data_IF_466185595762
#
_entry.id   IF_466185595762
#
_cell.length_a   1.000
_cell.length_b   1.000
_cell.length_c   1.000
_cell.angle_alpha   90.00
_cell.angle_beta   90.00
_cell.angle_gamma   90.00
#
_symmetry.space_group_name_H-M   'P 1'
#
loop_
_entity.id
_entity.type
_entity.pdbx_description
1 polymer ?
#
# COMPACT_ATOMS: atom_id res chain seq x y z
N UNK A 1 28.56 -26.78 -44.60
CA UNK A 1 27.38 -25.63 -44.32
C UNK A 1 25.95 -25.79 -43.44
N UNK A 2 25.21 -26.49 -44.12
CA UNK A 2 24.03 -26.49 -43.60
C UNK A 2 23.95 -27.38 -42.04
N UNK A 3 25.49 -27.97 -41.36
CA UNK A 3 25.31 -28.47 -40.54
C UNK A 3 25.93 -27.33 -39.24
N UNK A 4 26.55 -26.75 -39.71
CA UNK A 4 26.90 -25.51 -38.90
C UNK A 4 25.97 -24.60 -38.61
N UNK A 5 25.37 -23.95 -39.61
CA UNK A 5 24.02 -23.19 -39.46
C UNK A 5 22.64 -23.89 -38.60
N UNK A 6 22.81 -25.26 -38.50
CA UNK A 6 21.70 -25.25 -37.27
C UNK A 6 22.66 -26.22 -36.29
N UNK A 7 23.77 -25.44 -35.86
CA UNK A 7 24.69 -25.66 -34.31
C UNK A 7 24.10 -24.17 -34.07
N UNK A 8 24.23 -22.83 -35.12
CA UNK A 8 23.91 -21.74 -34.36
C UNK A 8 22.74 -21.48 -34.23
N UNK A 9 21.50 -21.90 -34.89
CA UNK A 9 20.33 -21.63 -34.68
C UNK A 9 20.14 -22.67 -33.54
N UNK A 10 20.51 -23.55 -32.96
CA UNK A 10 20.75 -24.23 -31.64
C UNK A 10 20.58 -23.53 -30.11
N UNK A 11 22.09 -23.16 -30.60
CA UNK A 11 22.74 -22.28 -29.76
C UNK A 11 22.07 -20.83 -29.29
N UNK A 12 21.25 -20.30 -30.48
CA UNK A 12 20.95 -18.90 -30.37
C UNK A 12 19.76 -19.34 -29.52
N UNK A 13 18.65 -19.90 -29.70
CA UNK A 13 17.53 -21.03 -28.93
C UNK A 13 17.96 -20.77 -27.63
N UNK A 14 18.65 -21.67 -27.23
CA UNK A 14 19.20 -21.98 -25.88
C UNK A 14 19.40 -20.51 -25.38
N UNK A 15 19.77 -19.94 -25.73
CA UNK A 15 20.77 -18.61 -25.56
C UNK A 15 19.03 -17.85 -24.65
N UNK A 16 18.18 -17.16 -25.84
CA UNK A 16 16.71 -17.01 -25.87
C UNK A 16 16.18 -17.95 -24.18
N UNK A 17 16.13 -19.02 -24.36
CA UNK A 17 15.64 -19.58 -23.27
C UNK A 17 16.05 -19.75 -21.90
N UNK A 18 17.70 -19.31 -21.83
CA UNK A 18 18.31 -18.88 -20.59
C UNK A 18 17.42 -17.49 -20.43
N UNK A 19 17.79 -16.22 -21.37
CA UNK A 19 17.61 -15.19 -20.45
C UNK A 19 15.95 -14.86 -20.50
N UNK A 20 15.05 -15.73 -20.84
CA UNK A 20 13.84 -15.28 -20.31
C UNK A 20 13.62 -15.99 -18.82
N UNK A 21 14.14 -16.93 -18.21
CA UNK A 21 13.95 -17.45 -17.30
C UNK A 21 14.88 -16.85 -16.59
N UNK A 22 15.54 -15.86 -16.46
CA UNK A 22 16.42 -14.99 -15.56
C UNK A 22 15.45 -13.55 -15.19
N UNK A 23 14.76 -13.48 -16.55
CA UNK A 23 13.49 -12.29 -16.30
C UNK A 23 12.49 -12.68 -15.26
N UNK A 24 11.90 -13.73 -15.67
CA UNK A 24 10.71 -14.86 -14.85
C UNK A 24 11.09 -14.82 -13.38
N UNK A 25 12.33 -15.17 -13.11
CA UNK A 25 12.43 -15.40 -11.43
C UNK A 25 12.49 -13.73 -10.40
N UNK A 26 12.80 -12.85 -11.71
CA UNK A 26 13.14 -11.69 -10.65
C UNK A 26 11.39 -11.04 -10.66
N UNK A 27 10.42 -11.33 -11.10
CA UNK A 27 9.29 -11.07 -10.76
C UNK A 27 8.65 -11.15 -9.21
N UNK A 28 9.26 -11.89 -8.59
CA UNK A 28 7.99 -12.28 -7.07
C UNK A 28 8.67 -10.76 -6.21
N UNK A 29 7.73 -9.94 -6.50
CA UNK A 29 7.98 -8.32 -5.99
C UNK A 29 7.87 -8.62 -4.54
N UNK A 30 9.12 -8.46 -3.71
CA UNK A 30 9.60 -8.55 -2.40
C UNK A 30 8.67 -7.35 -1.94
N UNK A 31 7.48 -7.92 -0.53
CA UNK A 31 6.61 -6.65 0.24
C UNK A 31 7.90 -6.30 0.79
N UNK A 32 8.36 -4.57 0.86
CA UNK A 32 8.94 -4.16 1.60
C UNK A 32 8.44 -3.05 2.30
N UNK A 33 8.37 -2.98 3.86
CA UNK A 33 8.09 -3.17 5.16
C UNK A 33 8.36 -1.49 4.99
N UNK A 34 7.38 -0.86 4.88
CA UNK A 34 7.70 0.51 5.30
C UNK A 34 7.89 0.96 6.62
N UNK A 35 9.37 1.57 6.86
CA UNK A 35 9.30 1.94 8.09
C UNK A 35 8.91 3.61 8.59
N UNK A 36 7.39 2.85 9.14
CA UNK A 36 6.28 3.63 10.04
C UNK A 36 5.86 3.63 11.45
N UNK A 37 6.66 2.68 11.91
CA UNK A 37 5.91 2.41 13.19
C UNK A 37 6.75 4.09 14.17
N UNK A 38 5.76 3.93 14.93
CA UNK A 38 6.05 5.17 15.67
C UNK A 38 5.59 6.14 15.26
N UNK A 39 5.30 6.58 13.92
CA UNK A 39 4.23 7.78 12.95
C UNK A 39 3.18 8.24 13.51
N UNK A 40 2.85 9.13 13.74
CA UNK A 40 1.33 9.67 12.93
C UNK A 40 1.26 10.31 11.85
N UNK A 41 -0.04 10.02 11.11
CA UNK A 41 -0.14 10.73 10.10
C UNK A 41 -1.60 11.15 10.38
N UNK A 42 -1.77 12.58 9.76
CA UNK A 42 -3.25 13.35 9.59
C UNK A 42 -3.96 12.65 7.92
N UNK A 43 -4.99 11.91 8.31
CA UNK A 43 -5.27 12.04 6.88
C UNK A 43 -6.91 13.34 7.07
N UNK A 44 -7.01 13.74 6.24
CA UNK A 44 -7.56 14.77 6.18
C UNK A 44 -8.46 15.00 4.82
N UNK A 45 -10.09 14.71 5.28
CA UNK A 45 -10.78 14.60 4.18
C UNK A 45 -11.82 16.24 3.81
N UNK A 46 -11.23 17.36 4.60
CA UNK A 46 -12.07 18.33 4.32
C UNK A 46 -12.98 18.69 5.69
N UNK A 47 -14.10 18.00 5.70
CA UNK A 47 -15.07 18.39 6.63
C UNK A 47 -14.75 16.94 8.06
N UNK A 48 -14.25 15.87 7.88
CA UNK A 48 -13.83 15.14 8.59
C UNK A 48 -12.01 14.55 8.45
N UNK A 49 -11.09 14.89 9.59
CA UNK A 49 -9.86 14.54 9.75
C UNK A 49 -9.40 13.53 11.05
N UNK A 50 -8.38 12.45 10.37
CA UNK A 50 -8.48 11.41 11.67
C UNK A 50 -6.65 11.30 11.73
N UNK A 51 -6.07 11.48 12.79
CA UNK A 51 -4.98 11.02 13.20
C UNK A 51 -4.79 9.13 13.05
N UNK A 52 -4.04 8.64 12.28
CA UNK A 52 -3.20 7.41 12.47
C UNK A 52 -2.04 7.28 12.84
N UNK A 53 -1.83 6.71 14.19
CA UNK A 53 -0.74 6.19 14.12
C UNK A 53 -0.57 4.85 14.21
N UNK A 54 0.55 4.68 14.27
CA UNK A 54 1.02 3.32 13.60
C UNK A 54 1.69 2.90 15.11
N UNK A 55 0.79 2.24 15.85
CA UNK A 55 1.64 1.64 17.06
C UNK A 55 2.27 0.65 16.85
N UNK A 56 2.89 -0.25 16.02
CA UNK A 56 3.64 -1.56 16.11
C UNK A 56 3.50 -1.87 14.81
N UNK A 57 4.73 -2.98 14.43
CA UNK A 57 4.37 -3.82 13.09
C UNK A 57 3.06 -4.38 12.38
N UNK A 58 2.04 -4.68 13.40
CA UNK A 58 1.02 -5.26 13.31
C UNK A 58 -0.72 -4.35 13.59
N UNK A 59 -0.48 -3.22 14.30
CA UNK A 59 -1.62 -2.29 15.01
C UNK A 59 -1.29 -1.30 14.60
N UNK A 60 -2.34 -0.42 14.14
CA UNK A 60 -2.33 1.02 14.34
C UNK A 60 -3.50 1.66 15.21
N UNK A 61 -3.60 2.96 15.63
CA UNK A 61 -4.59 3.91 16.10
C UNK A 61 -5.00 4.70 15.54
N UNK A 62 -6.56 4.61 15.24
CA UNK A 62 -7.18 5.49 14.71
C UNK A 62 -7.72 6.69 15.40
N UNK A 63 -8.01 7.81 15.48
CA UNK A 63 -8.73 9.04 16.37
C UNK A 63 -9.22 10.03 15.51
N UNK A 64 -10.42 10.20 15.44
CA UNK A 64 -11.32 11.58 14.96
C UNK A 64 -10.71 12.84 15.48
N UNK A 65 -10.20 13.82 14.89
CA UNK A 65 -9.97 15.09 15.64
C UNK A 65 -10.49 16.04 14.57
N UNK A 66 -11.44 16.23 13.38
CA UNK A 66 -11.82 16.93 12.97
C UNK A 66 -13.31 16.75 12.74
N UNK A 67 -14.25 16.98 12.52
CA UNK A 67 -15.77 16.85 12.41
C UNK A 67 -16.47 15.95 13.53
N UNK A 68 -17.62 15.16 13.21
CA UNK A 68 -18.47 14.85 14.38
C UNK A 68 -19.30 13.72 13.59
N UNK A 69 -19.00 12.76 14.41
CA UNK A 69 -19.88 11.39 13.82
C UNK A 69 -20.12 10.44 14.83
N UNK A 70 -21.74 10.30 14.37
CA UNK A 70 -22.27 9.06 15.34
C UNK A 70 -21.62 7.65 15.68
N UNK A 71 -21.01 7.58 16.40
CA UNK A 71 -20.11 5.80 16.46
C UNK A 71 -18.96 6.46 17.41
N UNK A 72 -17.70 5.69 17.47
CA UNK A 72 -16.38 5.59 17.88
C UNK A 72 -16.14 6.50 17.10
N UNK A 73 -15.49 7.73 18.10
CA UNK A 73 -14.14 8.59 17.56
C UNK A 73 -13.05 8.17 17.71
N UNK A 74 -12.28 6.32 18.32
CA UNK A 74 -11.10 6.27 18.37
C UNK A 74 -11.06 4.45 18.37
N UNK A 75 -9.90 4.11 17.86
CA UNK A 75 -9.91 3.20 17.71
C UNK A 75 -8.80 2.35 17.98
N UNK A 76 -8.76 0.96 17.82
CA UNK A 76 -7.15 0.49 17.75
C UNK A 76 -7.63 -0.85 16.84
N UNK A 77 -6.30 -0.99 15.78
CA UNK A 77 -7.02 -2.39 14.72
C UNK A 77 -5.70 -2.87 14.08
N UNK A 78 -5.41 -4.50 14.36
CA UNK A 78 -4.62 -4.87 13.04
C UNK A 78 -4.60 -3.96 11.61
N UNK A 79 -3.43 -4.04 11.10
CA UNK A 79 -2.99 -3.24 10.05
C UNK A 79 -2.56 -4.03 9.22
N UNK A 80 -2.57 -4.01 7.82
CA UNK A 80 -1.56 -4.52 6.74
C UNK A 80 -1.07 -2.97 5.85
N UNK A 81 0.39 -2.92 5.58
CA UNK A 81 1.40 -2.31 4.95
C UNK A 81 2.20 -2.75 3.87
N UNK A 82 1.90 -2.05 2.87
CA UNK A 82 3.45 -2.04 2.09
C UNK A 82 4.05 -0.76 1.42
N UNK A 83 5.09 -0.72 1.15
CA UNK A 83 5.52 0.22 -0.04
C UNK A 83 5.25 -0.18 -1.02
N UNK A 84 5.08 0.82 -1.74
CA UNK A 84 4.24 0.85 -3.42
C UNK A 84 5.73 1.04 -3.92
N UNK A 85 6.01 1.81 -3.90
CA UNK A 85 6.97 2.97 -3.95
C UNK A 85 7.67 3.70 -3.23
N UNK A 86 8.95 4.76 -3.52
CA UNK A 86 9.47 5.36 -2.76
C UNK A 86 8.56 6.67 -2.40
N UNK A 87 8.70 7.02 -1.25
CA UNK A 87 7.34 8.00 -0.83
C UNK A 87 5.66 7.72 -0.92
N UNK A 88 5.42 6.47 -1.21
CA UNK A 88 4.24 5.79 -1.80
C UNK A 88 3.73 4.65 -1.28
N UNK A 89 2.94 4.88 0.11
CA UNK A 89 2.54 3.46 1.04
C UNK A 89 1.29 3.56 1.26
N UNK A 90 0.85 1.89 0.78
CA UNK A 90 -0.71 1.68 0.93
C UNK A 90 -0.74 1.20 2.40
N UNK A 91 -1.56 0.90 3.26
CA UNK A 91 -1.99 0.45 4.69
C UNK A 91 -3.93 0.26 4.23
N UNK A 92 -3.95 -0.62 5.27
CA UNK A 92 -5.37 -1.15 5.48
C UNK A 92 -6.02 -2.06 6.20
N UNK A 93 -7.18 -1.45 7.44
CA UNK A 93 -7.13 -2.30 8.38
C UNK A 93 -8.84 -2.54 8.33
N UNK A 94 -9.57 -3.14 9.14
CA UNK A 94 -10.87 -3.67 9.38
C UNK A 94 -11.34 -3.39 10.82
N UNK A 95 -12.44 -2.53 11.11
CA UNK A 95 -12.94 -2.19 12.03
C UNK A 95 -13.65 -3.62 12.82
N UNK A 96 -13.98 -3.52 14.06
CA UNK A 96 -15.24 -4.30 14.69
C UNK A 96 -16.05 -3.91 13.97
N UNK A 97 -16.75 -3.32 13.73
CA UNK A 97 -17.98 -2.64 13.31
C UNK A 97 -18.09 -3.23 11.70
N UNK A 98 -17.84 -3.62 10.99
CA UNK A 98 -16.95 -4.19 9.86
C UNK A 98 -16.53 -3.32 8.78
N UNK A 99 -16.34 -1.99 8.92
CA UNK A 99 -15.83 -1.14 8.58
C UNK A 99 -14.53 -1.36 7.83
N UNK A 100 -13.71 -1.51 6.81
CA UNK A 100 -13.16 -1.75 6.17
C UNK A 100 -12.26 -0.66 5.08
N UNK A 101 -11.05 -0.47 5.19
CA UNK A 101 -10.19 0.79 4.61
C UNK A 101 -9.13 0.19 4.06
N UNK A 102 -9.22 0.93 2.85
CA UNK A 102 -7.45 0.56 1.65
C UNK A 102 -7.19 2.03 1.27
N UNK A 103 -6.06 2.39 1.98
CA UNK A 103 -5.39 3.76 1.79
C UNK A 103 -4.39 3.57 1.25
N UNK A 104 -3.68 4.79 -0.04
CA UNK A 104 -2.87 4.58 -0.64
C UNK A 104 -2.59 6.29 -0.48
N UNK A 105 -1.17 6.48 0.30
CA UNK A 105 -0.32 7.43 1.00
C UNK A 105 0.85 7.95 0.10
N UNK A 106 0.35 9.29 -0.82
CA UNK A 106 1.31 9.50 -1.71
C UNK A 106 1.93 10.51 -1.00
N UNK A 107 3.46 10.17 -0.17
CA UNK A 107 3.52 11.60 0.85
C UNK A 107 4.40 12.44 0.55
N UNK A 108 5.11 12.12 -1.17
CA UNK A 108 5.80 13.15 -1.91
C UNK A 108 4.70 13.76 -2.31
N UNK A 109 3.51 14.27 -2.60
CA UNK A 109 2.64 14.77 -2.92
C UNK A 109 1.88 15.19 -1.86
N UNK A 110 1.29 14.74 -0.73
CA UNK A 110 0.22 14.97 0.56
C UNK A 110 -1.23 14.25 -0.06
N UNK A 111 -1.13 13.64 -1.23
CA UNK A 111 -2.50 12.75 -1.76
C UNK A 111 -2.88 11.52 -0.87
N UNK A 112 -3.76 11.83 -0.21
CA UNK A 112 -4.64 10.40 -0.15
C UNK A 112 -5.68 10.04 -0.81
N UNK A 113 -5.73 8.68 -1.30
CA UNK A 113 -6.89 8.04 -1.69
C UNK A 113 -7.13 6.60 -0.55
N UNK A 114 -8.90 6.78 -0.16
CA UNK A 114 -8.90 5.73 0.49
C UNK A 114 -10.35 5.29 -0.07
N UNK A 115 -10.46 3.88 -0.68
CA UNK A 115 -11.04 3.22 -0.65
C UNK A 115 -12.27 2.47 0.52
N UNK A 116 -13.22 3.15 0.73
CA UNK A 116 -14.18 2.37 2.03
C UNK A 116 -14.72 1.36 1.82
N UNK A 117 -14.88 0.56 2.97
CA UNK A 117 -16.25 -0.28 2.41
C UNK A 117 -17.07 -0.72 4.25
N UNK A 118 -18.30 -0.16 3.98
CA UNK A 118 -19.25 -0.22 5.03
C UNK A 118 -20.47 -0.61 4.63
N UNK A 119 -21.05 0.01 3.87
CA UNK A 119 -22.74 -1.10 3.43
C UNK A 119 -22.52 -0.88 2.04
N UNK A 120 -21.26 -0.80 1.81
CA UNK A 120 -21.17 -0.46 -0.04
C UNK A 120 -19.29 -0.05 -0.59
N UNK A 121 -18.67 -0.16 -1.69
CA UNK A 121 -17.76 0.55 -2.06
C UNK A 121 -17.84 2.05 -2.41
N UNK A 122 -16.92 2.79 -1.58
CA UNK A 122 -17.10 4.08 -1.90
C UNK A 122 -15.18 4.21 -1.68
N UNK A 123 -15.25 5.94 -2.53
CA UNK A 123 -13.46 6.24 -3.07
C UNK A 123 -13.85 7.40 -2.38
N UNK A 124 -12.85 7.90 -0.93
CA UNK A 124 -12.91 8.97 -0.69
C UNK A 124 -11.27 9.78 -0.55
N UNK A 125 -11.14 10.99 -1.37
CA UNK A 125 -10.31 11.51 -1.56
C UNK A 125 -9.96 13.05 -0.57
N UNK A 126 -8.33 12.61 -0.26
CA UNK A 126 -7.96 13.68 0.81
C UNK A 126 -6.43 13.90 1.15
N UNK A 127 -6.26 14.62 1.70
CA UNK A 127 -4.98 14.52 1.85
C UNK A 127 -4.05 13.79 2.91
N UNK A 128 -2.91 12.91 2.82
CA UNK A 128 -1.93 13.04 3.96
C UNK A 128 -1.05 13.77 4.29
N UNK A 129 -0.40 13.91 5.80
CA UNK A 129 0.99 14.42 5.96
C UNK A 129 1.18 14.22 7.58
N UNK A 130 2.24 13.63 7.80
CA UNK A 130 2.82 13.37 9.00
C UNK A 130 2.96 14.62 9.55
N UNK A 131 2.23 14.14 11.16
CA UNK A 131 2.84 15.22 12.11
C UNK A 131 3.76 14.96 12.95
N UNK A 132 4.00 16.54 13.11
CA UNK A 132 5.73 16.69 14.14
C UNK A 132 5.37 16.19 15.31
#
# INVERSE_FOLDING_TARGET
MKGIMRRVAVMAMLLLLLTTNLIAEESKGENITPDIVGKTYLFDYGEYAYDITITSDKSLHWKLVKGSFEGPSTGDNPYLSSKIADGVLFISWKEESGYQFYNVMDLNTGKLTTHANADGMSVNMGKVSLKK
#
